data_IF_372176389548
#
_entry.id   IF_372176389548
#
_cell.length_a   1.000
_cell.length_b   1.000
_cell.length_c   1.000
_cell.angle_alpha   90.00
_cell.angle_beta   90.00
_cell.angle_gamma   90.00
#
_symmetry.space_group_name_H-M   'P 1'
#
loop_
_entity.id
_entity.type
_entity.pdbx_description
1 polymer ?
#
# COMPACT_ATOMS: atom_id res chain seq x y z
N UNK A 1 41.58 -21.49 -39.67
CA UNK A 1 41.58 -22.38 -38.15
C UNK A 1 40.62 -23.33 -38.70
N UNK A 2 40.74 -24.28 -38.67
CA UNK A 2 39.42 -25.41 -39.23
C UNK A 2 38.85 -25.84 -38.24
N UNK A 3 37.37 -26.10 -38.75
CA UNK A 3 36.17 -26.11 -38.17
C UNK A 3 36.79 -27.44 -36.58
N UNK A 4 37.54 -28.12 -37.08
CA UNK A 4 37.84 -29.18 -35.75
C UNK A 4 38.69 -28.27 -34.86
N UNK A 5 39.17 -27.56 -34.97
CA UNK A 5 40.08 -26.66 -33.84
C UNK A 5 39.15 -26.00 -32.79
N UNK A 6 37.65 -25.32 -33.48
CA UNK A 6 36.87 -24.91 -33.19
C UNK A 6 35.76 -25.53 -32.19
N UNK A 7 35.75 -27.01 -32.82
CA UNK A 7 34.92 -28.09 -32.08
C UNK A 7 36.19 -28.55 -30.63
N UNK A 8 37.18 -28.83 -30.79
CA UNK A 8 37.87 -28.86 -30.04
C UNK A 8 38.43 -28.56 -28.79
N UNK A 9 37.71 -26.64 -28.74
CA UNK A 9 38.22 -25.71 -27.89
C UNK A 9 37.01 -25.56 -27.04
N UNK A 10 35.56 -25.97 -27.68
CA UNK A 10 34.45 -25.52 -27.34
C UNK A 10 34.34 -27.44 -26.55
N UNK A 11 34.62 -27.99 -26.87
CA UNK A 11 34.44 -29.95 -25.85
C UNK A 11 35.03 -29.33 -24.59
N UNK A 12 36.37 -28.94 -25.19
CA UNK A 12 37.66 -28.64 -23.61
C UNK A 12 36.83 -27.62 -22.37
N UNK A 13 35.61 -27.03 -22.80
CA UNK A 13 35.22 -25.76 -21.63
C UNK A 13 34.13 -26.08 -21.46
N UNK A 14 34.07 -27.59 -20.94
CA UNK A 14 33.02 -28.05 -19.95
C UNK A 14 33.31 -27.04 -18.80
N UNK A 15 32.56 -26.58 -17.90
CA UNK A 15 32.75 -25.36 -17.14
C UNK A 15 32.48 -26.17 -16.03
N UNK A 16 34.10 -26.71 -15.54
CA UNK A 16 34.28 -27.35 -14.31
C UNK A 16 33.76 -26.12 -13.12
N UNK A 17 32.55 -26.17 -12.44
CA UNK A 17 32.50 -25.60 -11.49
C UNK A 17 33.61 -25.83 -10.45
N UNK A 18 33.93 -25.28 -9.63
CA UNK A 18 34.71 -25.43 -9.04
C UNK A 18 33.92 -26.01 -7.47
N UNK A 19 34.69 -27.03 -7.22
CA UNK A 19 33.83 -27.88 -6.20
C UNK A 19 34.22 -27.44 -5.16
N UNK A 20 33.21 -26.42 -4.27
CA UNK A 20 32.80 -25.74 -3.79
C UNK A 20 33.73 -26.78 -2.34
N UNK A 21 34.88 -25.62 -1.53
CA UNK A 21 36.12 -25.62 -1.12
C UNK A 21 35.01 -26.26 0.32
N UNK A 22 35.12 -27.37 1.57
CA UNK A 22 34.45 -27.38 2.58
C UNK A 22 34.64 -26.46 3.68
N UNK A 23 35.21 -25.11 3.79
CA UNK A 23 35.11 -23.93 4.19
C UNK A 23 33.85 -23.09 3.59
N UNK A 24 33.63 -23.04 2.40
CA UNK A 24 32.48 -22.54 1.68
C UNK A 24 31.18 -23.33 2.03
N UNK A 25 31.25 -23.97 2.15
CA UNK A 25 30.00 -25.66 2.49
C UNK A 25 29.68 -25.34 3.91
N UNK A 26 30.33 -24.90 4.72
CA UNK A 26 30.33 -24.78 6.57
C UNK A 26 29.56 -22.79 6.50
N UNK A 27 30.38 -21.78 5.80
CA UNK A 27 29.68 -20.64 5.52
C UNK A 27 28.45 -20.52 4.98
N UNK A 28 28.50 -21.56 4.02
CA UNK A 28 26.98 -21.35 3.14
C UNK A 28 26.19 -22.09 4.53
N UNK A 29 26.21 -23.15 5.01
CA UNK A 29 25.38 -23.14 6.24
C UNK A 29 24.83 -22.25 7.60
N UNK A 30 26.02 -21.89 8.00
CA UNK A 30 25.54 -20.92 8.65
C UNK A 30 25.40 -19.50 8.55
N UNK A 31 25.39 -19.23 6.92
CA UNK A 31 24.13 -18.14 6.72
C UNK A 31 22.97 -18.75 6.49
N UNK A 32 22.77 -19.84 5.87
CA UNK A 32 21.46 -20.11 5.57
C UNK A 32 20.52 -20.29 6.93
N UNK A 33 21.38 -20.71 8.09
CA UNK A 33 20.74 -21.48 9.78
C UNK A 33 20.58 -19.99 10.22
N UNK A 34 21.53 -19.01 9.76
CA UNK A 34 20.87 -17.47 10.35
C UNK A 34 19.90 -16.80 9.75
N UNK A 35 20.00 -16.99 8.54
CA UNK A 35 18.39 -16.63 7.55
C UNK A 35 16.89 -17.07 8.09
N UNK A 36 17.20 -18.23 8.13
CA UNK A 36 16.17 -19.47 8.86
C UNK A 36 15.76 -18.61 10.20
N UNK A 37 16.65 -19.01 11.12
CA UNK A 37 17.13 -18.41 12.49
C UNK A 37 16.29 -16.98 12.41
N UNK A 38 16.46 -15.64 11.60
CA UNK A 38 15.92 -14.52 11.86
C UNK A 38 14.41 -14.07 11.60
N UNK A 39 14.32 -14.89 10.31
CA UNK A 39 12.67 -15.64 9.55
C UNK A 39 12.02 -16.04 10.72
N UNK A 40 12.23 -16.94 11.44
CA UNK A 40 11.61 -17.77 12.45
C UNK A 40 11.20 -16.79 13.80
N UNK A 41 12.75 -15.85 14.37
CA UNK A 41 12.24 -14.55 15.40
C UNK A 41 11.44 -13.77 14.58
N UNK A 42 11.38 -13.27 13.43
CA UNK A 42 10.28 -12.62 13.10
C UNK A 42 8.70 -12.70 13.23
N UNK A 43 8.92 -14.51 12.50
CA UNK A 43 7.87 -15.22 12.68
C UNK A 43 6.92 -15.09 14.31
N UNK A 44 8.05 -15.94 14.89
CA UNK A 44 7.60 -15.52 16.68
C UNK A 44 7.45 -14.57 17.38
N UNK A 45 7.83 -13.19 16.88
CA UNK A 45 7.50 -11.81 17.47
C UNK A 45 6.29 -11.62 17.02
N UNK A 46 5.77 -11.73 15.33
CA UNK A 46 4.58 -11.82 15.11
C UNK A 46 3.33 -12.69 15.75
N UNK A 47 3.70 -13.44 15.65
CA UNK A 47 2.68 -14.29 16.22
C UNK A 47 2.52 -14.13 18.05
N UNK A 48 3.41 -13.67 18.88
CA UNK A 48 3.21 -13.49 19.97
C UNK A 48 2.36 -11.98 20.15
N UNK A 49 2.77 -11.08 18.91
CA UNK A 49 1.94 -10.05 19.39
C UNK A 49 0.81 -9.92 18.59
N UNK A 50 0.63 -10.84 17.97
CA UNK A 50 -0.68 -11.33 17.44
C UNK A 50 -1.91 -11.68 18.71
N UNK A 51 -1.28 -12.57 19.40
CA UNK A 51 -1.87 -13.83 20.70
C UNK A 51 -2.15 -12.46 21.64
N UNK A 52 -1.19 -11.58 21.92
CA UNK A 52 -1.38 -10.62 22.92
C UNK A 52 -2.39 -9.52 22.69
N UNK A 53 -2.22 -9.30 21.59
CA UNK A 53 -3.82 -7.96 21.14
C UNK A 53 -4.97 -9.14 20.57
N UNK A 54 -5.14 -10.48 20.37
CA UNK A 54 -6.00 -11.09 20.74
C UNK A 54 -6.59 -11.63 21.92
N UNK A 55 -5.80 -11.51 22.50
CA UNK A 55 -6.41 -11.94 24.32
C UNK A 55 -6.73 -10.52 25.08
N UNK A 56 -6.29 -9.32 24.64
CA UNK A 56 -6.28 -8.25 25.45
C UNK A 56 -7.50 -7.42 24.36
N UNK A 57 -7.60 -7.47 23.46
CA UNK A 57 -8.78 -6.69 22.48
C UNK A 57 -9.98 -7.73 22.83
N UNK A 58 -9.97 -9.07 22.52
CA UNK A 58 -10.69 -9.72 22.46
C UNK A 58 -12.28 -9.53 23.21
N UNK A 59 -11.38 -9.08 24.85
CA UNK A 59 -13.12 -9.33 25.23
C UNK A 59 -13.39 -7.62 25.55
N UNK A 60 -12.91 -6.39 24.45
CA UNK A 60 -13.60 -5.75 24.37
C UNK A 60 -14.17 -5.36 23.29
N UNK A 61 -14.41 -6.00 22.40
CA UNK A 61 -15.22 -6.77 20.74
C UNK A 61 -16.60 -6.86 21.22
N UNK A 62 -16.99 -5.96 21.36
CA UNK A 62 -18.67 -5.88 21.27
C UNK A 62 -19.54 -4.75 20.44
N UNK A 63 -20.78 -5.20 20.02
CA UNK A 63 -21.38 -3.97 18.90
C UNK A 63 -21.42 -2.78 19.39
N UNK A 64 -21.58 -2.57 20.68
CA UNK A 64 -21.56 -1.19 21.21
C UNK A 64 -19.55 -0.42 21.41
N UNK A 65 -18.91 -1.32 21.65
CA UNK A 65 -17.52 -0.48 21.35
C UNK A 65 -17.09 -0.39 19.57
N UNK A 66 -18.38 -0.95 18.32
CA UNK A 66 -18.18 -0.58 17.48
C UNK A 66 -18.61 0.72 16.84
N UNK A 67 -19.72 1.14 17.95
CA UNK A 67 -20.94 2.01 17.50
C UNK A 67 -21.21 2.78 18.60
N UNK A 68 -20.19 2.82 19.35
CA UNK A 68 -20.07 4.27 20.37
C UNK A 68 -18.79 5.36 20.05
N UNK A 69 -19.13 6.63 19.99
CA UNK A 69 -18.46 7.52 20.24
C UNK A 69 -16.74 7.12 21.21
N UNK A 70 -16.00 7.26 20.99
CA UNK A 70 -14.51 7.48 21.42
C UNK A 70 -15.28 8.64 23.34
N UNK A 71 -14.68 7.67 24.53
CA UNK A 71 -14.55 8.75 25.42
C UNK A 71 -13.24 8.76 26.43
N UNK A 72 -12.99 9.86 26.03
CA UNK A 72 -11.44 10.04 26.90
C UNK A 72 -11.71 10.19 28.57
N UNK A 73 -12.51 10.16 28.85
CA UNK A 73 -13.07 9.73 30.70
C UNK A 73 -13.80 8.69 31.33
N UNK A 74 -14.28 8.26 30.46
CA UNK A 74 -14.55 6.36 30.93
C UNK A 74 -14.47 4.98 29.75
N UNK A 75 -13.21 4.05 29.79
CA UNK A 75 -12.77 3.34 29.38
C UNK A 75 -13.48 2.51 28.91
N UNK A 76 -14.28 2.29 29.80
CA UNK A 76 -15.57 0.96 29.74
C UNK A 76 -16.72 1.40 28.55
N UNK A 77 -17.09 2.59 28.30
CA UNK A 77 -17.63 3.03 27.68
C UNK A 77 -17.61 3.96 25.83
N UNK A 78 -16.07 3.52 26.10
CA UNK A 78 -15.05 4.25 25.03
C UNK A 78 -15.06 3.71 23.93
N UNK A 79 -16.18 3.90 22.84
CA UNK A 79 -16.11 3.06 20.81
C UNK A 79 -14.89 3.98 20.27
N UNK A 80 -15.20 2.89 19.11
CA UNK A 80 -14.11 3.36 18.42
C UNK A 80 -14.97 3.86 16.43
N UNK A 81 -16.15 4.50 16.46
CA UNK A 81 -16.90 4.77 15.86
C UNK A 81 -16.56 5.93 14.91
N UNK A 82 -16.29 7.24 15.74
CA UNK A 82 -15.41 8.26 14.43
C UNK A 82 -14.18 7.98 13.91
N UNK A 83 -13.82 7.03 14.45
CA UNK A 83 -12.29 6.62 14.16
C UNK A 83 -13.00 5.57 12.96
N UNK A 84 -13.72 4.58 12.63
CA UNK A 84 -14.06 3.42 12.06
C UNK A 84 -14.49 4.37 10.45
N UNK A 85 -15.76 5.34 11.03
CA UNK A 85 -16.19 5.88 9.55
C UNK A 85 -15.14 7.21 9.42
N UNK A 86 -14.60 7.81 10.02
CA UNK A 86 -13.56 8.28 9.60
C UNK A 86 -12.16 8.19 8.75
N UNK A 87 -12.08 6.77 8.84
CA UNK A 87 -10.92 5.83 8.50
C UNK A 87 -11.47 5.65 6.70
N UNK A 88 -12.82 4.59 7.09
CA UNK A 88 -14.14 5.10 6.33
C UNK A 88 -14.19 5.90 4.80
N UNK A 89 -14.00 7.02 5.30
CA UNK A 89 -14.38 8.27 4.12
C UNK A 89 -12.77 8.80 4.11
N UNK A 90 -11.76 8.40 5.05
CA UNK A 90 -10.74 8.81 4.47
C UNK A 90 -9.87 8.16 3.33
N UNK A 91 -10.11 6.79 3.35
CA UNK A 91 -9.51 6.05 2.47
C UNK A 91 -10.83 6.26 1.41
N UNK A 92 -12.28 6.64 1.11
CA UNK A 92 -12.99 6.58 -0.13
C UNK A 92 -12.21 7.58 -0.57
N UNK A 93 -12.11 8.60 -0.31
CA UNK A 93 -11.38 9.89 -0.52
C UNK A 93 -10.48 9.85 -1.00
N UNK A 94 -9.20 9.10 -0.66
CA UNK A 94 -8.20 9.14 -1.12
C UNK A 94 -7.97 8.32 -2.32
N UNK A 95 -8.89 7.67 -2.32
CA UNK A 95 -9.01 6.17 -3.79
C UNK A 95 -9.91 7.27 -4.35
N UNK A 96 -10.75 7.82 -4.23
CA UNK A 96 -11.40 8.47 -5.57
C UNK A 96 -10.53 9.42 -5.89
N UNK A 97 -9.37 10.09 -5.43
CA UNK A 97 -8.86 11.17 -6.17
C UNK A 97 -7.17 10.28 -6.29
N UNK A 98 -6.63 9.09 -6.23
CA UNK A 98 -5.31 8.55 -6.04
C UNK A 98 -5.75 7.70 -7.60
N UNK A 99 -6.92 6.85 -7.36
CA UNK A 99 -6.97 5.91 -8.12
C UNK A 99 -7.01 6.50 -10.11
N UNK A 100 -8.22 7.20 -10.55
CA UNK A 100 -8.06 7.99 -11.49
C UNK A 100 -7.05 8.58 -12.40
N UNK A 101 -6.10 9.49 -10.63
CA UNK A 101 -5.10 9.98 -11.34
C UNK A 101 -3.87 8.94 -11.68
N UNK A 102 -3.51 8.07 -10.95
CA UNK A 102 -2.90 7.04 -10.83
C UNK A 102 -2.46 6.14 -12.33
N UNK A 103 -4.08 6.09 -12.41
CA UNK A 103 -4.55 5.06 -13.44
C UNK A 103 -4.06 5.81 -14.83
N UNK A 104 -4.83 7.36 -15.02
CA UNK A 104 -4.88 7.96 -16.14
C UNK A 104 -2.98 8.04 -16.48
N UNK A 105 -2.22 8.44 -15.14
CA UNK A 105 -0.88 8.63 -15.37
C UNK A 105 -0.17 7.34 -16.00
N UNK A 106 -0.79 6.29 -15.38
CA UNK A 106 -0.09 4.84 -15.98
C UNK A 106 -0.29 4.75 -17.23
N UNK A 107 -1.65 5.16 -17.68
CA UNK A 107 -1.96 5.03 -19.02
C UNK A 107 -0.98 5.80 -20.29
N UNK A 108 -0.77 7.23 -19.81
CA UNK A 108 -0.23 8.10 -19.99
C UNK A 108 1.55 7.66 -20.40
N UNK A 109 2.03 7.33 -19.17
CA UNK A 109 3.46 6.91 -19.18
C UNK A 109 3.79 5.46 -19.87
N UNK A 110 2.50 4.54 -20.31
CA UNK A 110 2.89 3.42 -20.55
C UNK A 110 2.54 3.20 -22.17
N UNK A 111 1.95 4.13 -22.87
CA UNK A 111 0.66 3.65 -23.92
C UNK A 111 1.43 5.00 -24.72
N UNK A 112 1.25 6.05 -24.33
CA UNK A 112 1.23 7.13 -25.22
C UNK A 112 2.96 7.86 -24.81
N UNK A 113 3.98 7.51 -24.09
CA UNK A 113 5.07 8.57 -23.50
C UNK A 113 6.13 8.09 -24.35
N UNK A 114 7.12 8.50 -25.13
CA UNK A 114 8.13 8.01 -25.58
C UNK A 114 9.00 8.24 -24.24
N UNK A 115 9.48 7.01 -23.96
CA UNK A 115 10.65 7.21 -23.25
C UNK A 115 11.88 7.93 -23.43
N UNK A 116 12.23 7.95 -24.97
CA UNK A 116 13.63 8.86 -25.10
C UNK A 116 13.55 10.19 -25.25
N UNK A 117 11.90 11.02 -24.89
CA UNK A 117 12.19 12.00 -24.47
C UNK A 117 12.39 12.63 -22.76
N UNK A 118 13.37 13.66 -22.92
CA UNK A 118 13.83 13.97 -21.24
C UNK A 118 12.48 14.09 -20.16
N UNK A 119 11.22 14.91 -20.68
CA UNK A 119 10.42 15.13 -20.08
C UNK A 119 9.75 14.12 -19.16
N UNK A 120 9.26 13.00 -20.15
CA UNK A 120 9.30 11.79 -19.83
C UNK A 120 9.59 11.19 -18.66
N UNK A 121 11.05 10.61 -19.26
CA UNK A 121 11.99 10.37 -18.05
C UNK A 121 12.68 11.31 -16.84
N UNK A 122 12.12 12.73 -16.81
CA UNK A 122 12.48 13.58 -15.78
C UNK A 122 11.03 13.00 -14.64
N UNK A 123 9.29 12.87 -15.24
CA UNK A 123 8.51 12.62 -14.60
C UNK A 123 8.84 11.09 -13.75
N UNK A 124 9.41 9.93 -14.40
CA UNK A 124 9.45 8.71 -13.90
C UNK A 124 10.61 8.61 -13.18
N UNK A 125 11.54 9.61 -13.18
CA UNK A 125 12.71 9.39 -11.99
C UNK A 125 12.27 10.29 -10.62
N UNK A 126 11.46 11.13 -10.98
CA UNK A 126 10.49 12.01 -9.51
C UNK A 126 9.58 10.74 -8.85
N UNK A 127 8.52 10.21 -9.72
CA UNK A 127 7.41 8.93 -9.58
C UNK A 127 8.55 8.07 -8.59
N UNK A 128 9.87 7.66 -9.27
CA UNK A 128 10.61 6.32 -8.36
C UNK A 128 11.16 7.29 -6.99
N UNK A 129 11.41 8.14 -6.64
CA UNK A 129 12.04 9.06 -5.72
C UNK A 129 10.83 9.47 -5.08
N UNK A 130 9.48 9.84 -4.98
CA UNK A 130 8.71 10.04 -4.92
C UNK A 130 8.17 8.60 -3.60
N UNK A 131 8.36 7.33 -4.57
CA UNK A 131 7.78 6.33 -3.46
C UNK A 131 8.90 5.97 -2.96
N UNK A 132 9.92 6.28 -2.77
CA UNK A 132 11.23 5.98 -1.78
C UNK A 132 10.94 6.95 -0.71
N UNK A 133 10.57 8.07 -0.14
CA UNK A 133 10.51 9.27 0.46
C UNK A 133 9.65 8.53 1.64
N UNK A 134 9.81 8.57 3.60
CA UNK A 134 9.42 8.23 4.22
C UNK A 134 8.48 8.89 4.40
N UNK A 135 7.18 8.09 5.13
CA UNK A 135 6.20 8.48 4.95
C UNK A 135 5.95 9.72 6.02
N UNK A 136 6.50 9.87 6.84
CA UNK A 136 7.28 10.89 8.05
C UNK A 136 7.00 12.57 6.99
N UNK A 137 7.73 12.08 5.95
CA UNK A 137 7.98 13.76 5.25
C UNK A 137 6.84 13.86 4.36
N UNK A 138 6.10 13.11 4.50
CA UNK A 138 4.64 13.77 3.88
C UNK A 138 3.50 14.17 4.37
N UNK A 139 3.62 13.49 5.99
CA UNK A 139 2.91 14.32 6.83
C UNK A 139 3.54 15.74 7.27
N UNK A 140 4.56 15.95 7.70
CA UNK A 140 5.46 16.78 7.43
C UNK A 140 4.88 18.05 6.69
N UNK A 141 5.26 17.48 5.49
CA UNK A 141 4.95 18.51 4.18
C UNK A 141 3.10 18.86 3.92
N UNK A 142 2.29 17.42 3.99
CA UNK A 142 0.69 18.19 4.37
C UNK A 142 0.73 19.16 5.59
N UNK A 143 1.20 18.97 6.59
CA UNK A 143 0.90 19.52 7.67
C UNK A 143 1.25 21.43 7.36
N UNK A 144 2.61 21.17 6.88
CA UNK A 144 3.67 22.81 6.37
C UNK A 144 2.37 23.24 5.13
N UNK A 145 2.13 22.55 4.09
CA UNK A 145 1.24 23.07 2.65
C UNK A 145 0.06 22.81 2.67
N UNK A 146 -0.68 22.21 3.41
CA UNK A 146 -2.27 21.66 2.67
C UNK A 146 -2.70 22.54 4.10
N UNK A 147 -2.38 22.12 5.30
CA UNK A 147 -2.93 22.23 6.50
C UNK A 147 -2.96 23.90 6.86
N UNK A 148 -1.22 23.96 6.95
CA UNK A 148 -1.03 25.63 7.67
C UNK A 148 -0.66 26.63 6.46
N UNK A 149 0.03 25.96 5.28
CA UNK A 149 0.13 26.65 4.19
C UNK A 149 -0.31 27.23 3.58
N UNK A 150 -0.27 27.84 2.14
CA UNK A 150 -0.93 28.32 1.24
C UNK A 150 -2.26 27.92 0.98
N UNK A 151 -2.76 26.70 1.11
CA UNK A 151 -3.47 26.02 0.83
C UNK A 151 -4.87 26.54 2.51
N UNK A 152 -4.27 26.70 3.14
CA UNK A 152 -4.66 26.90 4.40
C UNK A 152 -5.80 25.70 5.14
N UNK A 153 -6.06 24.97 4.72
CA UNK A 153 -7.39 24.11 4.90
C UNK A 153 -8.00 23.73 6.20
N UNK A 154 -7.09 24.08 6.85
CA UNK A 154 -6.80 23.47 8.28
C UNK A 154 -7.00 21.79 8.75
N UNK A 155 -7.31 21.51 9.42
CA UNK A 155 -7.01 19.89 10.20
C UNK A 155 -8.67 18.86 9.41
N UNK A 156 -8.84 18.98 8.36
CA UNK A 156 -9.74 18.43 7.86
C UNK A 156 -9.91 17.37 7.37
N UNK A 157 -10.89 16.75 7.06
CA UNK A 157 -10.02 15.37 5.97
C UNK A 157 -10.06 15.45 4.68
N UNK A 158 -10.30 15.96 4.12
CA UNK A 158 -10.02 16.61 2.82
C UNK A 158 -8.23 17.04 2.46
N UNK A 159 -8.13 17.19 3.51
CA UNK A 159 -6.95 17.56 3.94
C UNK A 159 -5.73 16.55 4.33
N UNK A 160 -6.37 15.40 4.88
CA UNK A 160 -5.71 14.07 4.97
C UNK A 160 -5.89 13.34 3.96
N UNK A 161 -6.67 13.45 3.57
CA UNK A 161 -6.91 12.47 1.91
C UNK A 161 -6.04 13.38 0.61
N UNK A 162 -5.77 14.45 0.72
CA UNK A 162 -4.63 14.42 -0.33
C UNK A 162 -3.60 14.24 0.34
N UNK A 163 -2.98 14.72 1.40
CA UNK A 163 -1.90 13.88 2.25
C UNK A 163 -1.60 12.78 2.13
N UNK A 164 -2.59 11.88 2.45
CA UNK A 164 -2.44 10.42 2.09
C UNK A 164 -2.17 10.09 0.89
N UNK A 165 -2.88 10.97 -0.08
CA UNK A 165 -2.95 10.43 -1.38
C UNK A 165 -1.54 10.97 -2.49
N UNK A 166 -0.85 11.85 -2.10
CA UNK A 166 0.41 12.17 -2.02
C UNK A 166 1.57 11.12 -2.00
N UNK A 167 1.02 10.22 -1.05
CA UNK A 167 1.91 9.36 -0.34
C UNK A 167 1.63 7.79 -1.22
N UNK A 168 0.40 7.59 -1.42
CA UNK A 168 -0.13 6.47 -2.03
C UNK A 168 0.20 6.62 -3.53
N UNK A 169 -0.37 7.88 -3.95
CA UNK A 169 -0.40 8.07 -5.41
C UNK A 169 1.10 7.45 -6.21
N UNK A 170 2.44 7.82 -5.81
CA UNK A 170 3.35 6.81 -6.90
C UNK A 170 2.90 5.52 -6.59
N UNK A 171 2.80 5.17 -5.99
CA UNK A 171 2.79 3.36 -5.72
C UNK A 171 1.44 3.29 -6.56
N UNK A 172 0.48 3.60 -6.74
CA UNK A 172 -0.71 3.39 -7.39
C UNK A 172 -0.35 3.73 -9.06
N UNK A 173 0.56 4.82 -9.54
CA UNK A 173 0.98 4.62 -10.54
C UNK A 173 1.83 3.35 -11.16
N UNK A 174 2.84 2.80 -10.37
CA UNK A 174 4.22 1.96 -10.09
C UNK A 174 3.53 0.86 -10.32
N UNK A 175 2.41 0.56 -9.63
CA UNK A 175 1.40 -0.52 -9.72
C UNK A 175 0.71 -1.07 -11.10
N UNK A 176 -0.34 0.19 -11.32
CA UNK A 176 -0.92 0.28 -12.61
C UNK A 176 -0.13 0.15 -14.11
N UNK A 177 1.12 0.66 -14.48
CA UNK A 177 1.86 1.00 -15.14
C UNK A 177 2.45 -0.83 -15.84
N UNK A 178 2.61 -1.51 -14.63
CA UNK A 178 3.23 -3.07 -14.14
C UNK A 178 1.82 -4.14 -14.57
N UNK A 179 1.26 -3.24 -14.81
CA UNK A 179 -0.24 -4.43 -14.98
C UNK A 179 -0.49 -3.77 -16.10
N UNK A 180 -0.31 -2.90 -16.80
CA UNK A 180 -0.78 -2.59 -18.39
C UNK A 180 0.52 -3.07 -19.15
N UNK A 181 1.77 -2.76 -18.66
CA UNK A 181 2.77 -3.27 -19.22
C UNK A 181 2.55 -5.29 -19.39
N UNK A 182 2.30 -5.53 -18.51
CA UNK A 182 1.91 -7.01 -18.37
C UNK A 182 0.87 -7.87 -20.04
N UNK A 183 0.03 -7.04 -20.48
CA UNK A 183 -0.89 -6.95 -21.43
C UNK A 183 0.41 -7.15 -22.31
N UNK A 184 0.29 -8.57 -23.23
CA UNK A 184 1.28 -9.10 -24.39
C UNK A 184 0.71 -7.76 -25.41
N UNK A 185 2.29 -7.55 -25.93
CA UNK A 185 2.21 -6.54 -27.04
C UNK A 185 1.10 -7.35 -28.29
N UNK A 186 0.82 -8.74 -28.67
CA UNK A 186 0.67 -9.17 -29.61
C UNK A 186 -1.00 -8.47 -29.86
N UNK A 187 -1.10 -8.53 -28.79
CA UNK A 187 -2.80 -7.41 -28.33
C UNK A 187 -2.95 -6.64 -28.98
N UNK A 188 -2.09 -5.74 -28.41
CA UNK A 188 -1.73 -4.43 -28.80
C UNK A 188 -1.84 -4.31 -30.66
N UNK A 189 -0.72 -5.04 -31.23
CA UNK A 189 -0.33 -5.04 -32.85
C UNK A 189 -1.66 -5.50 -33.80
N UNK A 190 -2.22 -6.22 -33.03
CA UNK A 190 -3.42 -7.19 -33.44
C UNK A 190 -4.45 -6.19 -33.24
N UNK A 191 -5.19 -5.18 -32.85
CA UNK A 191 -5.89 -4.39 -32.66
C UNK A 191 -5.66 -3.19 -33.71
N UNK A 192 -4.32 -2.63 -33.79
CA UNK A 192 -3.88 -1.72 -34.87
C UNK A 192 -3.97 -2.28 -35.81
N UNK A 193 -3.89 -3.27 -36.18
CA UNK A 193 -3.77 -4.10 -37.54
C UNK A 193 -5.06 -3.88 -38.06
N UNK A 194 -6.24 -4.34 -37.40
CA UNK A 194 -7.45 -4.28 -38.05
C UNK A 194 -7.62 -2.71 -37.96
N UNK A 195 -7.20 -1.80 -38.16
CA UNK A 195 -7.45 -0.14 -38.11
C UNK A 195 -8.19 0.61 -36.97
N UNK A 196 -7.90 -0.07 -35.63
CA UNK A 196 -8.10 0.30 -34.23
C UNK A 196 -7.50 1.60 -34.28
N UNK A 197 -7.81 2.89 -33.04
CA UNK A 197 -7.30 3.99 -32.62
C UNK A 197 -6.38 3.44 -31.42
N UNK A 198 -5.23 4.39 -31.35
CA UNK A 198 -4.39 3.55 -30.10
C UNK A 198 -5.65 3.78 -29.42
N UNK A 199 -6.13 4.81 -29.01
CA UNK A 199 -7.34 5.04 -27.47
C UNK A 199 -8.60 3.98 -27.62
N UNK A 200 -8.94 3.04 -29.06
CA UNK A 200 -9.82 2.15 -29.17
C UNK A 200 -9.25 1.12 -28.27
N UNK A 201 -7.79 0.68 -28.50
CA UNK A 201 -6.71 -0.43 -28.16
C UNK A 201 -6.44 0.05 -26.62
N UNK A 202 -6.61 0.97 -26.24
CA UNK A 202 -6.56 0.63 -24.75
C UNK A 202 -7.73 0.60 -23.76
N UNK A 203 -8.76 1.22 -24.50
CA UNK A 203 -10.05 1.36 -23.89
C UNK A 203 -10.66 -0.15 -23.74
N UNK A 204 -10.79 -1.10 -25.32
CA UNK A 204 -11.11 -1.81 -25.21
C UNK A 204 -10.27 -3.35 -25.02
N UNK A 205 -9.13 -3.16 -25.28
CA UNK A 205 -8.55 -4.20 -24.79
C UNK A 205 -6.84 -4.20 -24.03
N UNK A 206 -6.69 -3.22 -23.96
CA UNK A 206 -5.67 -2.86 -22.34
C UNK A 206 -5.86 -2.53 -21.46
N UNK A 207 -6.90 -2.01 -21.39
CA UNK A 207 -7.61 -1.33 -19.81
C UNK A 207 -8.24 -3.11 -19.54
N UNK A 208 -9.13 -3.54 -20.06
CA UNK A 208 -10.16 -4.54 -19.52
C UNK A 208 -8.83 -6.31 -19.23
N UNK A 209 -7.97 -5.80 -20.30
CA UNK A 209 -6.84 -7.01 -19.74
C UNK A 209 -5.83 -6.46 -18.39
N UNK A 210 -5.86 -5.40 -17.96
CA UNK A 210 -4.92 -5.05 -17.01
C UNK A 210 -5.91 -4.74 -15.61
N UNK A 211 -7.31 -4.44 -15.81
CA UNK A 211 -7.86 -4.24 -14.29
C UNK A 211 -7.62 -5.22 -13.56
N UNK A 212 -7.66 -6.60 -13.98
CA UNK A 212 -7.37 -7.37 -12.60
C UNK A 212 -5.67 -7.04 -11.82
N UNK A 213 -5.28 -6.72 -12.44
CA UNK A 213 -3.46 -6.41 -11.72
C UNK A 213 -3.83 -4.87 -11.00
N UNK A 214 -4.32 -4.21 -12.02
CA UNK A 214 -4.66 -2.58 -11.42
C UNK A 214 -5.35 -2.39 -10.39
N UNK A 215 -6.41 -3.41 -10.13
CA UNK A 215 -7.47 -3.21 -8.83
C UNK A 215 -6.83 -3.88 -7.21
N UNK A 216 -6.09 -5.34 -8.07
CA UNK A 216 -4.85 -6.19 -6.69
C UNK A 216 -4.34 -4.66 -6.31
N UNK A 217 -3.07 -4.34 -7.44
CA UNK A 217 -2.01 -3.50 -6.80
C UNK A 217 -3.24 -1.96 -5.76
N UNK A 218 -3.89 -1.49 -6.53
CA UNK A 218 -4.39 -0.57 -5.97
C UNK A 218 -5.01 -0.66 -4.53
N UNK A 219 -5.45 -1.87 -4.46
CA UNK A 219 -6.20 -2.09 -3.07
C UNK A 219 -4.87 -2.48 -2.10
N UNK A 220 -3.72 -2.94 -2.44
CA UNK A 220 -2.77 -3.45 -1.70
C UNK A 220 -2.28 -2.08 -0.89
N UNK A 221 -2.17 -1.34 -2.41
CA UNK A 221 -1.39 0.23 -2.07
C UNK A 221 -2.30 1.26 -0.78
N UNK A 222 -3.58 0.72 -0.84
CA UNK A 222 -4.76 1.58 0.37
C UNK A 222 -4.50 0.58 1.16
N UNK A 223 -4.60 -0.62 1.33
CA UNK A 223 -4.12 -1.40 2.79
C UNK A 223 -3.00 -1.03 3.02
N UNK A 224 -1.97 -0.62 2.34
CA UNK A 224 -0.59 -0.30 3.33
C UNK A 224 -1.17 1.62 3.69
N UNK A 225 -1.19 2.41 3.13
CA UNK A 225 -2.04 3.82 3.58
C UNK A 225 -2.86 3.60 4.73
N UNK A 226 -3.78 2.84 4.88
CA UNK A 226 -4.60 2.82 6.04
C UNK A 226 -3.75 2.57 7.55
N UNK A 227 -2.46 1.61 7.50
CA UNK A 227 -1.54 1.09 8.36
C UNK A 227 -1.14 2.36 8.15
N UNK A 228 -0.40 3.66 7.62
CA UNK A 228 0.73 4.93 7.48
C UNK A 228 -0.04 5.62 8.38
N UNK A 229 0.71 5.33 9.82
CA UNK A 229 0.35 6.27 11.08
C UNK A 229 0.90 7.52 10.96
N UNK A 230 2.24 7.48 10.65
CA UNK A 230 3.23 8.93 10.47
C UNK A 230 2.23 10.29 10.02
N UNK A 231 1.69 9.68 8.78
CA UNK A 231 1.32 11.41 8.09
C UNK A 231 0.32 11.77 9.00
N UNK A 232 -0.45 11.10 9.45
CA UNK A 232 -1.78 11.24 9.82
C UNK A 232 -1.94 11.83 11.28
N UNK A 233 -0.53 11.27 11.76
CA UNK A 233 -0.72 11.98 13.38
C UNK A 233 0.00 13.15 13.23
N UNK A 234 0.76 13.88 12.22
CA UNK A 234 1.69 15.12 12.15
C UNK A 234 0.61 16.14 11.45
N UNK A 235 -0.52 15.88 10.93
CA UNK A 235 -1.40 16.73 10.45
C UNK A 235 -2.28 17.08 11.39
N UNK A 236 -2.38 16.12 12.45
CA UNK A 236 -2.87 16.38 13.42
C UNK A 236 -4.42 16.35 13.82
N UNK A 237 -5.41 15.09 13.20
CA UNK A 237 -6.65 14.90 13.23
C UNK A 237 -6.40 15.03 14.71
N UNK A 238 -8.46 15.12 15.08
CA UNK A 238 -8.82 15.39 16.12
C UNK A 238 -8.48 14.19 17.19
N UNK A 239 -8.01 14.47 18.42
CA UNK A 239 -7.79 13.13 19.69
C UNK A 239 -9.25 13.24 20.11
N UNK A 240 -10.10 11.93 19.64
CA UNK A 240 -11.13 11.43 20.48
C UNK A 240 -12.63 12.09 19.83
N UNK A 241 -12.79 12.78 18.78
CA UNK A 241 -13.89 13.15 19.05
C UNK A 241 -15.06 12.40 18.68
N UNK A 242 -16.31 13.14 19.15
CA UNK A 242 -17.35 12.54 19.70
C UNK A 242 -18.60 13.24 18.72
N UNK A 243 -18.28 13.03 17.24
CA UNK A 243 -18.59 13.15 16.34
C UNK A 243 -18.11 12.73 15.31
N UNK A 244 -19.07 12.31 14.12
CA UNK A 244 -18.41 11.77 12.61
C UNK A 244 -18.39 12.91 11.41
N UNK A 245 -17.27 12.99 11.17
CA UNK A 245 -17.34 14.23 9.57
C UNK A 245 -18.55 13.91 8.44
N UNK A 246 -19.42 14.93 8.72
CA UNK A 246 -20.53 14.41 8.02
C UNK A 246 -20.37 15.13 6.65
N UNK A 247 -19.07 16.26 6.84
CA UNK A 247 -18.66 16.82 5.28
C UNK A 247 -17.01 16.80 4.82
N UNK A 248 -16.96 17.12 3.69
CA UNK A 248 -15.28 16.90 3.50
C UNK A 248 -14.09 17.82 4.39
N UNK A 249 -15.08 19.55 5.10
CA UNK A 249 -14.27 19.90 5.55
C UNK A 249 -14.18 20.65 6.91
N UNK A 250 -14.92 18.93 7.31
CA UNK A 250 -14.83 18.94 8.99
C UNK A 250 -13.81 17.85 9.39
N UNK A 251 -13.47 18.56 11.07
CA UNK A 251 -12.52 17.40 11.53
C UNK A 251 -12.70 16.06 11.80
N UNK A 252 -11.44 15.29 11.19
CA UNK A 252 -11.86 13.86 11.80
C UNK A 252 -11.02 13.29 12.49
N UNK A 253 -11.25 11.89 12.74
CA UNK A 253 -9.82 10.90 13.24
C UNK A 253 -9.80 9.65 12.32
N UNK A 254 -8.87 9.10 12.64
CA UNK A 254 -8.88 7.51 11.65
C UNK A 254 -8.38 6.69 13.39
N UNK A 255 -8.44 5.44 12.76
CA UNK A 255 -8.37 3.66 14.15
C UNK A 255 -6.88 4.00 14.07
N UNK A 256 -5.65 4.34 13.14
CA UNK A 256 -4.55 4.40 13.38
C UNK A 256 -3.91 5.56 14.65
N UNK A 257 -5.00 6.67 14.88
CA UNK A 257 -4.52 7.59 15.00
C UNK A 257 -5.23 7.36 16.72
N UNK A 258 -6.51 7.34 16.74
CA UNK A 258 -7.35 6.56 18.07
C UNK A 258 -6.26 5.55 18.62
N UNK A 259 -5.92 4.61 17.86
CA UNK A 259 -4.77 2.88 18.30
C UNK A 259 -3.51 4.09 18.92
N UNK A 260 -3.14 4.82 18.31
CA UNK A 260 -2.02 5.60 19.38
C UNK A 260 -1.92 6.67 20.33
N UNK A 261 -3.38 6.96 20.25
CA UNK A 261 -3.62 7.90 21.63
C UNK A 261 -3.61 7.27 22.81
N UNK A 262 -4.68 6.20 22.48
CA UNK A 262 -4.91 4.98 23.67
C UNK A 262 -4.02 4.18 24.20
N UNK A 263 -2.97 3.98 23.26
CA UNK A 263 -1.49 3.21 23.68
C UNK A 263 -0.76 4.06 24.75
N UNK A 264 -0.77 5.44 24.26
CA UNK A 264 -0.13 6.47 24.97
C UNK A 264 -0.52 6.71 26.47
N UNK A 265 -2.00 6.39 26.60
CA UNK A 265 -2.93 6.85 28.06
C UNK A 265 -2.54 5.91 28.67
N UNK A 266 -1.94 6.30 30.29
CA UNK A 266 -1.56 6.09 31.20
C UNK A 266 -2.71 4.85 31.98
N UNK A 267 -3.77 4.93 31.58
CA UNK A 267 -4.47 4.05 32.08
C UNK A 267 -5.04 2.66 31.35
N UNK A 268 -4.52 1.60 32.03
CA UNK A 268 -4.68 0.28 30.99
C UNK A 268 -5.34 -0.43 30.25
N UNK A 269 -6.67 0.51 31.06
CA UNK A 269 -8.29 0.14 30.78
C UNK A 269 -8.35 0.38 28.81
N UNK A 270 -7.36 2.02 28.79
CA UNK A 270 -7.46 2.07 27.26
C UNK A 270 -6.41 1.24 26.42
N UNK A 271 -5.30 0.69 27.47
CA UNK A 271 -4.16 -0.22 26.19
C UNK A 271 -5.15 -1.17 25.81
N UNK A 272 -6.29 -1.58 26.64
CA UNK A 272 -6.87 -2.63 26.36
C UNK A 272 -7.84 -2.55 24.89
N UNK A 273 -8.73 -0.94 25.07
CA UNK A 273 -9.40 -0.57 24.43
C UNK A 273 -8.64 -0.22 22.57
N UNK A 274 -7.62 0.19 22.76
CA UNK A 274 -6.83 -0.05 21.77
C UNK A 274 -6.44 -1.16 21.08
N UNK A 275 -5.91 -2.41 21.77
CA UNK A 275 -5.75 -3.34 21.38
C UNK A 275 -7.30 -4.29 20.81
N UNK A 276 -8.52 -3.93 21.29
CA UNK A 276 -9.66 -3.83 20.60
C UNK A 276 -10.35 -3.29 19.02
N UNK A 277 -8.99 -2.31 19.05
CA UNK A 277 -9.03 -1.27 18.08
C UNK A 277 -8.43 -1.68 17.04
N UNK A 278 -7.25 -2.55 17.15
CA UNK A 278 -6.18 -2.72 16.77
C UNK A 278 -6.64 -4.20 16.11
N UNK A 279 -7.52 -5.09 16.79
CA UNK A 279 -8.14 -6.20 16.16
C UNK A 279 -9.55 -5.74 15.10
N UNK A 280 -10.15 -4.39 15.21
CA UNK A 280 -10.89 -4.15 13.88
C UNK A 280 -10.09 -3.97 12.51
N UNK A 281 -8.88 -3.00 12.79
CA UNK A 281 -8.43 -2.40 11.89
C UNK A 281 -7.57 -3.84 11.02
N UNK A 282 -7.12 -4.99 11.73
CA UNK A 282 -7.10 -5.82 11.28
C UNK A 282 -7.78 -6.90 10.52
N UNK A 283 -8.99 -6.76 11.24
CA UNK A 283 -9.95 -7.65 9.88
C UNK A 283 -10.59 -6.52 9.25
N UNK A 284 -10.50 -5.49 9.39
CA UNK A 284 -10.97 -4.57 7.95
C UNK A 284 -9.35 -4.69 6.42
N UNK A 285 -8.57 -4.56 7.31
CA UNK A 285 -7.06 -5.06 6.20
C UNK A 285 -7.18 -6.37 5.71
N UNK A 286 -7.49 -7.45 6.42
CA UNK A 286 -7.51 -9.05 6.15
C UNK A 286 -9.01 -9.12 5.14
N UNK A 287 -10.04 -8.03 5.26
CA UNK A 287 -10.86 -7.80 4.18
C UNK A 287 -11.11 -7.01 2.83
N UNK A 288 -9.96 -6.06 3.18
CA UNK A 288 -9.41 -5.55 1.77
C UNK A 288 -8.39 -6.50 1.13
N UNK A 289 -7.44 -7.36 1.65
CA UNK A 289 -6.60 -8.04 1.13
C UNK A 289 -7.16 -9.19 0.41
N UNK A 290 -8.12 -9.86 1.05
CA UNK A 290 -8.93 -10.97 0.94
C UNK A 290 -9.55 -10.47 -0.77
N UNK A 291 -10.16 -9.32 -0.54
CA UNK A 291 -11.02 -9.25 -1.60
C UNK A 291 -10.13 -8.79 -2.97
N UNK A 292 -9.06 -8.15 -2.86
CA UNK A 292 -7.71 -7.68 -3.45
C UNK A 292 -7.79 -8.81 -4.34
N UNK A 293 -6.82 -10.51 -3.58
CA UNK A 293 -6.79 -11.63 -4.18
C UNK A 293 -8.13 -12.19 -4.76
N UNK A 294 -9.56 -12.20 -4.22
CA UNK A 294 -10.76 -12.38 -4.95
C UNK A 294 -10.61 -11.67 -6.18
N UNK A 295 -10.78 -10.55 -6.69
CA UNK A 295 -10.85 -9.97 -7.49
C UNK A 295 -9.44 -10.49 -8.80
N UNK A 296 -8.36 -10.90 -8.42
CA UNK A 296 -7.42 -11.43 -9.31
C UNK A 296 -7.68 -12.30 -9.53
N UNK A 297 -8.50 -13.46 -9.00
CA UNK A 297 -8.45 -14.90 -9.60
C UNK A 297 -9.58 -14.59 -10.33
N UNK A 298 -10.98 -13.53 -9.86
CA UNK A 298 -12.02 -13.88 -11.25
C UNK A 298 -11.93 -13.30 -12.13
N UNK A 299 -10.91 -12.06 -12.25
CA UNK A 299 -10.50 -11.22 -13.40
C UNK A 299 -8.79 -11.39 -13.79
N UNK A 300 -8.75 -12.66 -13.83
CA UNK A 300 -6.94 -12.84 -13.97
C UNK A 300 -7.52 -13.59 -15.69
N UNK A 301 -7.33 -12.68 -16.77
CA UNK A 301 -6.99 -13.54 -18.12
C UNK A 301 -6.06 -14.04 -18.67
N UNK A 302 -6.18 -15.34 -19.08
CA UNK A 302 -4.99 -15.90 -19.02
C UNK A 302 -4.94 -15.85 -20.70
N UNK A 303 -3.83 -15.70 -20.96
CA UNK A 303 -3.09 -15.50 -22.30
C UNK A 303 -2.25 -16.66 -22.92
#
# INVERSE_FOLDING_TARGET
MTGAQIAARAAGQSAVFPKASNGSRIADLLFRAAMYLAVFIGFLALAVLLYDVARDGGARLSWDFLTRFPSSIIPERSGIQSALVGTLYLMLLTAAFVVPLGVATAIYLEEYADREKWFNRFIEVNIQNLASVPSVVYGILGLAFIVRGPLGMGRVLLAGAITLGLLVLPVVIIVAREAIRAVPPSIREGSLALGATQWQTIWKQVLPGSIAGIATGVILALSRAIGETAPLLLIGAAASPRFNPDGLFEAFTALPIQIFVWTQDPNREFVSAAAGAILVLMVILLLMNSVAIFLRNRYEQKW
#
